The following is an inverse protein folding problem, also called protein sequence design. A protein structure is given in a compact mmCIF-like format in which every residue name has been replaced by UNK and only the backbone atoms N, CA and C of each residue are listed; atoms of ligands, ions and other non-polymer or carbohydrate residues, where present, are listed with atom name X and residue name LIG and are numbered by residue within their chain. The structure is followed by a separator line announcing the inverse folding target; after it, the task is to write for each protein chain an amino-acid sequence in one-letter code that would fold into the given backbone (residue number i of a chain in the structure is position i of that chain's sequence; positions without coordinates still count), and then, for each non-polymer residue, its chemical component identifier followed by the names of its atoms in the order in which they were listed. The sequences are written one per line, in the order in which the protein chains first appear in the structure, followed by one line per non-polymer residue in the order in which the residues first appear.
data_IF_366320068139
#
_entry.id   IF_366320068139
#
_cell.length_a   1.000
_cell.length_b   1.000
_cell.length_c   1.000
_cell.angle_alpha   90.00
_cell.angle_beta   90.00
_cell.angle_gamma   90.00
#
_symmetry.space_group_name_H-M   'P 1'
#
loop_
_entity.id
_entity.type
_entity.pdbx_description
1 polymer ?
#
# COMPACT_ATOMS: atom_id res chain seq x y z
N UNK A 1 44.90 -52.07 -18.76
CA UNK A 1 46.27 -50.94 -17.95
C UNK A 1 45.59 -49.47 -18.60
N UNK A 2 44.83 -49.15 -18.54
CA UNK A 2 44.95 -47.28 -19.40
C UNK A 2 46.67 -46.78 -18.52
N UNK A 3 47.29 -46.15 -20.08
CA UNK A 3 48.18 -45.58 -19.89
C UNK A 3 47.54 -43.88 -19.58
N UNK A 4 48.23 -43.85 -18.67
CA UNK A 4 48.14 -42.04 -18.42
C UNK A 4 49.33 -41.54 -19.14
N UNK A 5 48.20 -40.78 -20.32
CA UNK A 5 49.03 -39.71 -20.96
C UNK A 5 50.17 -38.81 -19.65
N UNK A 6 50.91 -38.53 -20.05
CA UNK A 6 51.92 -37.92 -19.43
C UNK A 6 51.78 -36.39 -19.74
N UNK A 7 50.93 -36.13 -19.69
CA UNK A 7 50.95 -34.28 -19.72
C UNK A 7 51.83 -33.43 -19.81
N UNK A 8 52.38 -33.35 -21.21
CA UNK A 8 53.65 -32.78 -21.38
C UNK A 8 53.26 -31.16 -20.78
N UNK A 9 53.99 -30.66 -19.79
CA UNK A 9 54.17 -29.30 -19.11
C UNK A 9 55.48 -28.71 -19.79
N UNK A 10 55.08 -27.80 -20.57
CA UNK A 10 56.73 -26.88 -21.06
C UNK A 10 57.21 -26.12 -19.90
N UNK A 11 58.39 -25.76 -19.68
CA UNK A 11 59.55 -25.06 -18.98
C UNK A 11 59.00 -23.89 -19.18
N UNK A 12 58.87 -23.04 -20.37
CA UNK A 12 58.84 -21.60 -20.29
C UNK A 12 57.51 -21.61 -21.72
N UNK A 13 56.63 -21.12 -21.16
CA UNK A 13 55.32 -20.69 -21.73
C UNK A 13 55.12 -19.41 -22.43
N UNK A 14 55.20 -19.11 -23.52
CA UNK A 14 54.65 -17.61 -24.47
C UNK A 14 53.79 -17.14 -24.18
N UNK A 15 53.70 -16.05 -23.06
CA UNK A 15 52.48 -15.20 -22.47
C UNK A 15 51.55 -14.63 -23.12
N UNK A 16 51.98 -14.47 -24.59
CA UNK A 16 51.79 -13.71 -25.63
C UNK A 16 51.03 -14.26 -26.39
N UNK A 17 51.01 -15.98 -27.18
CA UNK A 17 50.38 -16.66 -27.48
C UNK A 17 49.45 -17.68 -26.26
N UNK A 18 49.71 -18.03 -25.38
CA UNK A 18 48.88 -18.11 -24.19
C UNK A 18 47.68 -17.29 -24.21
N UNK A 19 48.14 -16.25 -24.40
CA UNK A 19 46.70 -15.07 -23.69
C UNK A 19 45.87 -15.16 -25.00
N UNK A 20 46.42 -15.08 -26.09
CA UNK A 20 45.68 -14.93 -27.47
C UNK A 20 44.77 -16.14 -27.60
N UNK A 21 44.75 -17.28 -27.24
CA UNK A 21 44.04 -18.43 -27.45
C UNK A 21 43.35 -18.52 -26.49
N UNK A 22 43.57 -17.75 -25.26
CA UNK A 22 42.24 -17.57 -24.37
C UNK A 22 41.75 -16.27 -24.39
N UNK A 23 41.85 -15.43 -25.28
CA UNK A 23 41.07 -14.01 -25.28
C UNK A 23 39.90 -14.44 -25.19
N UNK A 24 39.03 -15.17 -25.98
CA UNK A 24 37.62 -15.20 -25.96
C UNK A 24 36.79 -16.20 -24.67
N UNK A 25 37.47 -16.12 -23.99
CA UNK A 25 37.46 -17.21 -22.48
C UNK A 25 37.40 -16.05 -21.06
N UNK A 26 38.84 -15.22 -21.49
CA UNK A 26 38.79 -13.95 -21.01
C UNK A 26 37.46 -12.73 -20.65
N UNK A 27 37.42 -12.82 -22.45
CA UNK A 27 36.33 -11.62 -22.56
C UNK A 27 34.54 -12.05 -22.34
N UNK A 28 34.35 -13.75 -22.15
CA UNK A 28 33.34 -14.53 -21.77
C UNK A 28 33.18 -14.15 -20.27
N UNK A 29 34.25 -14.28 -19.49
CA UNK A 29 34.67 -13.95 -17.79
C UNK A 29 34.33 -12.67 -17.67
N UNK A 30 34.76 -11.60 -18.32
CA UNK A 30 34.89 -10.16 -18.25
C UNK A 30 32.84 -10.07 -18.45
N UNK A 31 32.80 -10.44 -19.19
CA UNK A 31 31.23 -10.27 -19.48
C UNK A 31 30.32 -11.05 -18.45
N UNK A 32 30.55 -12.02 -17.82
CA UNK A 32 30.10 -13.09 -16.46
C UNK A 32 30.28 -11.96 -15.20
N UNK A 33 31.62 -11.28 -15.21
CA UNK A 33 31.75 -10.91 -13.90
C UNK A 33 30.90 -9.57 -13.86
N UNK A 34 31.06 -8.81 -15.34
CA UNK A 34 29.92 -6.94 -15.47
C UNK A 34 28.78 -7.74 -15.75
N UNK A 35 28.03 -9.15 -15.76
CA UNK A 35 26.76 -9.45 -16.48
C UNK A 35 26.47 -9.54 -14.93
N UNK A 36 26.88 -10.73 -14.18
CA UNK A 36 26.53 -11.47 -12.66
C UNK A 36 26.23 -9.83 -11.57
N UNK A 37 27.37 -8.71 -11.67
CA UNK A 37 27.55 -7.44 -10.70
C UNK A 37 25.82 -6.83 -11.68
N UNK A 38 24.63 -7.16 -11.05
CA UNK A 38 23.41 -7.37 -11.60
C UNK A 38 22.94 -5.91 -12.31
N UNK A 39 22.76 -5.70 -13.87
CA UNK A 39 22.12 -5.08 -14.65
C UNK A 39 22.24 -3.49 -14.70
N UNK A 40 22.77 -3.36 -13.81
CA UNK A 40 22.50 -1.53 -13.88
C UNK A 40 24.18 -1.06 -13.81
N UNK A 41 25.14 -2.07 -13.57
CA UNK A 41 26.65 -1.90 -13.52
C UNK A 41 27.46 -2.57 -14.89
N UNK A 42 27.88 -0.38 -15.07
CA UNK A 42 29.13 -0.45 -15.60
C UNK A 42 30.29 -0.94 -14.85
N UNK A 43 31.10 -1.74 -15.65
CA UNK A 43 32.37 -2.25 -15.48
C UNK A 43 33.50 -1.43 -15.37
N UNK A 44 33.47 -0.44 -15.86
CA UNK A 44 34.62 0.65 -16.36
C UNK A 44 35.29 1.65 -15.22
N UNK A 45 35.21 1.24 -14.12
CA UNK A 45 35.78 1.77 -13.15
C UNK A 45 36.18 1.33 -11.50
N UNK A 46 36.81 1.15 -10.47
CA UNK A 46 36.80 0.25 -9.48
C UNK A 46 35.68 1.21 -8.55
N UNK A 47 34.78 0.15 -8.14
CA UNK A 47 33.89 0.93 -7.65
C UNK A 47 34.02 0.64 -6.04
N UNK A 48 33.77 1.75 -5.04
CA UNK A 48 34.10 1.33 -3.93
C UNK A 48 32.65 0.20 -3.01
N UNK A 49 32.90 -0.09 -1.96
CA UNK A 49 31.74 -1.17 -1.46
C UNK A 49 30.67 -0.90 -1.59
N UNK A 50 30.48 0.84 -1.06
CA UNK A 50 29.04 0.75 -1.11
C UNK A 50 28.22 0.92 -2.83
N UNK A 51 28.86 1.38 -3.56
CA UNK A 51 28.30 1.47 -5.13
C UNK A 51 28.07 -0.03 -5.92
N UNK A 52 28.49 -1.22 -4.77
CA UNK A 52 28.36 -2.75 -5.55
C UNK A 52 26.88 -2.94 -5.13
N UNK A 53 25.97 -2.15 -3.92
CA UNK A 53 24.68 -2.34 -4.25
C UNK A 53 23.76 -1.77 -5.40
N UNK A 54 22.80 -2.30 -5.52
CA UNK A 54 22.01 -2.04 -6.33
C UNK A 54 21.12 -0.82 -6.08
N UNK A 55 21.07 0.82 -6.91
CA UNK A 55 20.09 1.90 -6.53
C UNK A 55 19.67 1.75 -5.67
N UNK A 56 18.51 1.17 -6.03
CA UNK A 56 17.30 1.51 -5.22
C UNK A 56 17.62 1.25 -3.57
N UNK A 57 18.21 0.10 -3.65
CA UNK A 57 19.00 -0.36 -1.74
C UNK A 57 20.09 0.73 -1.19
N UNK A 58 20.62 1.42 -1.95
CA UNK A 58 21.87 1.97 -1.88
C UNK A 58 20.82 3.45 -0.55
N UNK A 59 22.02 3.26 0.32
CA UNK A 59 21.13 4.75 1.90
C UNK A 59 22.59 5.85 1.69
N UNK A 60 22.41 7.01 1.53
CA UNK A 60 23.17 7.86 2.01
C UNK A 60 23.92 7.82 3.37
N UNK A 61 23.56 7.31 3.87
CA UNK A 61 24.29 7.05 5.40
C UNK A 61 25.04 6.15 5.79
N UNK A 62 25.36 4.97 4.37
CA UNK A 62 26.01 3.63 4.87
C UNK A 62 27.28 3.94 5.07
N UNK A 63 28.03 5.26 4.36
CA UNK A 63 29.34 5.73 4.87
C UNK A 63 29.69 6.18 6.61
N UNK A 64 28.47 6.31 7.16
CA UNK A 64 28.96 7.02 8.77
C UNK A 64 27.87 5.51 9.18
N UNK A 65 27.41 5.11 8.90
CA UNK A 65 26.36 3.43 10.19
C UNK A 65 26.72 2.58 8.80
N UNK A 66 27.23 1.72 9.44
CA UNK A 66 27.73 0.54 9.40
C UNK A 66 26.25 -0.55 9.49
N UNK A 67 25.34 -0.12 10.15
CA UNK A 67 24.18 -0.68 10.45
C UNK A 67 22.99 -0.64 8.81
N UNK A 68 23.23 0.35 8.51
CA UNK A 68 22.52 0.27 6.81
C UNK A 68 23.04 -0.39 6.04
N UNK A 69 23.92 -1.11 5.90
CA UNK A 69 24.31 -2.30 4.97
C UNK A 69 23.50 -3.14 5.62
N UNK A 70 23.29 -4.47 4.34
CA UNK A 70 23.01 -5.48 4.49
C UNK A 70 23.95 -6.28 5.47
N UNK A 71 23.56 -7.12 6.55
CA UNK A 71 24.73 -8.21 7.65
C UNK A 71 25.80 -8.23 6.48
N UNK A 72 25.65 -9.39 5.65
CA UNK A 72 26.72 -9.58 4.82
C UNK A 72 28.03 -8.55 4.48
N UNK A 73 27.61 -7.33 4.01
CA UNK A 73 28.58 -6.58 3.80
C UNK A 73 29.11 -5.58 5.13
N UNK A 74 28.57 -5.64 5.97
CA UNK A 74 29.30 -5.25 7.02
C UNK A 74 30.43 -5.77 7.76
N UNK A 75 30.80 -6.67 7.48
CA UNK A 75 32.23 -7.44 8.09
C UNK A 75 33.28 -6.29 7.05
N UNK A 76 33.02 -6.37 6.07
CA UNK A 76 34.33 -5.49 5.01
C UNK A 76 33.89 -3.82 4.87
N UNK A 77 32.55 -3.33 5.57
CA UNK A 77 32.72 -1.64 5.85
C UNK A 77 33.12 -1.41 7.46
N UNK A 78 33.40 -2.39 8.05
CA UNK A 78 33.79 -1.89 9.53
C UNK A 78 35.05 -1.41 9.34
N UNK A 79 36.00 -2.33 8.71
CA UNK A 79 37.59 -1.56 8.18
C UNK A 79 37.72 -0.53 7.39
N UNK A 80 36.66 -0.23 6.42
CA UNK A 80 36.48 1.33 6.29
C UNK A 80 36.35 2.84 7.02
N UNK A 81 35.91 2.15 7.78
CA UNK A 81 34.80 3.58 8.51
C UNK A 81 35.70 4.14 9.83
N UNK A 82 37.25 4.63 10.19
CA UNK A 82 37.21 5.05 11.22
C UNK A 82 37.37 6.32 11.41
N UNK A 83 35.93 6.93 11.24
CA UNK A 83 36.34 7.75 11.57
C UNK A 83 35.51 9.04 12.66
N UNK A 84 36.28 9.60 13.51
CA UNK A 84 35.72 10.16 15.03
C UNK A 84 33.97 10.47 14.53
N UNK A 85 33.32 10.33 15.47
CA UNK A 85 31.52 10.77 14.88
C UNK A 85 31.53 12.12 16.02
N UNK A 86 30.76 13.22 15.39
CA UNK A 86 30.45 14.22 16.22
C UNK A 86 29.09 13.38 17.19
N UNK A 87 28.70 14.04 18.13
CA UNK A 87 27.58 14.17 19.19
C UNK A 87 26.51 14.21 18.33
N UNK A 88 25.85 12.84 18.46
CA UNK A 88 24.52 12.37 17.76
C UNK A 88 22.84 13.50 17.59
N UNK A 89 22.63 13.79 16.76
CA UNK A 89 21.16 14.94 16.28
C UNK A 89 20.39 13.93 17.67
N UNK A 90 20.00 12.68 17.78
CA UNK A 90 19.14 12.49 19.40
C UNK A 90 19.53 13.28 20.36
N UNK A 91 20.59 13.40 20.62
CA UNK A 91 21.26 14.30 21.97
C UNK A 91 20.34 15.00 22.12
N UNK A 92 19.83 16.04 20.68
CA UNK A 92 19.79 17.53 20.74
C UNK A 92 17.77 17.13 20.56
N UNK A 93 17.43 16.16 20.48
CA UNK A 93 15.58 16.11 20.46
C UNK A 93 14.97 15.76 21.83
N UNK A 94 14.19 16.65 22.67
CA UNK A 94 13.22 16.16 23.31
C UNK A 94 12.42 15.56 22.75
N UNK A 95 11.46 14.52 23.65
CA UNK A 95 10.79 13.99 24.05
C UNK A 95 9.35 14.60 23.60
N UNK A 96 8.96 15.41 23.71
CA UNK A 96 7.59 16.11 23.42
C UNK A 96 7.26 16.19 22.37
N UNK A 97 7.65 15.43 21.26
CA UNK A 97 7.38 15.30 19.89
C UNK A 97 6.19 13.97 19.75
N UNK A 98 5.97 13.34 20.68
CA UNK A 98 5.05 11.78 20.41
C UNK A 98 3.92 12.50 20.42
N UNK A 99 3.38 13.17 22.07
CA UNK A 99 2.00 13.67 21.97
C UNK A 99 1.18 14.90 20.70
N UNK A 100 2.22 14.88 19.96
CA UNK A 100 1.89 15.80 19.20
C UNK A 100 1.68 15.47 17.47
N UNK A 101 1.52 13.91 17.53
CA UNK A 101 0.56 13.21 16.45
C UNK A 101 -0.60 13.10 16.50
N UNK A 102 -1.04 12.64 17.79
CA UNK A 102 -2.74 12.27 18.09
C UNK A 102 -3.25 14.06 18.07
N UNK A 103 -2.90 14.89 18.27
CA UNK A 103 -3.27 16.04 18.13
C UNK A 103 -3.48 16.61 16.16
N UNK A 104 -2.72 16.07 15.88
CA UNK A 104 -2.78 16.57 14.11
C UNK A 104 -3.66 15.45 13.51
N UNK A 105 -4.18 14.16 14.01
CA UNK A 105 -4.89 13.06 13.30
C UNK A 105 -6.34 14.28 13.21
N UNK A 106 -6.48 14.91 14.07
CA UNK A 106 -7.80 16.15 14.40
C UNK A 106 -7.40 17.16 13.50
N UNK A 107 -6.52 17.63 13.03
CA UNK A 107 -5.87 18.65 11.68
C UNK A 107 -6.31 18.92 10.69
N UNK A 108 -6.69 19.99 9.91
CA UNK A 108 -7.41 20.18 8.71
C UNK A 108 -5.60 20.74 8.04
N UNK A 109 -5.75 19.72 6.94
CA UNK A 109 -6.22 19.00 6.17
C UNK A 109 -5.55 17.75 6.83
N UNK A 110 -6.97 16.34 6.53
CA UNK A 110 -7.07 15.13 7.66
C UNK A 110 -5.58 14.34 7.04
N UNK A 111 -5.11 13.43 8.05
CA UNK A 111 -4.55 12.42 7.83
C UNK A 111 -5.08 11.55 7.75
N UNK A 112 -4.74 10.43 6.69
CA UNK A 112 -4.60 8.98 6.59
C UNK A 112 -4.13 7.85 7.82
N UNK A 113 -4.54 6.70 7.61
CA UNK A 113 -3.98 6.17 8.64
C UNK A 113 -2.33 5.62 8.03
N UNK A 114 -2.40 5.49 7.30
CA UNK A 114 -0.86 5.24 6.40
C UNK A 114 -0.20 6.69 6.34
N UNK A 115 -0.11 7.70 6.45
CA UNK A 115 0.09 9.20 6.47
C UNK A 115 1.54 9.01 7.27
N UNK A 116 2.00 8.56 7.84
CA UNK A 116 3.49 8.30 8.49
C UNK A 116 4.24 7.61 7.23
N UNK A 117 3.79 6.69 6.90
CA UNK A 117 4.52 5.91 5.72
C UNK A 117 4.67 6.22 4.58
N UNK A 118 3.78 6.99 3.90
CA UNK A 118 3.88 7.78 2.71
C UNK A 118 4.68 8.85 2.97
N UNK A 119 4.33 10.02 4.10
CA UNK A 119 5.10 10.91 4.46
C UNK A 119 6.75 10.43 4.35
N UNK A 120 7.37 9.61 4.77
CA UNK A 120 8.61 9.35 4.33
C UNK A 120 9.30 9.04 3.08
N UNK A 121 8.60 8.71 2.49
CA UNK A 121 8.46 8.42 1.15
C UNK A 121 8.32 8.67 0.24
N UNK A 122 7.11 9.83 0.05
CA UNK A 122 6.57 10.76 -1.13
C UNK A 122 6.28 12.04 -0.63
N UNK A 123 6.36 12.97 -1.56
CA UNK A 123 5.44 14.16 -1.40
C UNK A 123 4.34 14.69 -1.03
N UNK A 124 3.86 15.04 -0.30
CA UNK A 124 2.67 15.46 0.48
C UNK A 124 1.99 16.69 0.25
N UNK A 125 0.72 16.15 -0.79
CA UNK A 125 -0.03 17.92 -0.38
C UNK A 125 -1.19 17.49 -0.01
N UNK A 126 -1.92 18.82 0.38
CA UNK A 126 -3.21 18.95 0.93
C UNK A 126 -4.03 19.18 -0.27
N UNK A 127 -5.11 17.95 -0.71
CA UNK A 127 -6.18 17.46 -1.73
C UNK A 127 -7.22 16.85 -0.96
N UNK A 128 -8.53 17.57 -1.33
CA UNK A 128 -9.88 17.27 -0.78
C UNK A 128 -9.99 17.56 0.48
N UNK A 129 -9.68 18.05 1.37
CA UNK A 129 -9.43 17.87 2.89
C UNK A 129 -8.30 17.30 3.47
N UNK A 130 -7.87 16.37 2.21
CA UNK A 130 -6.56 15.12 3.35
C UNK A 130 -5.64 15.34 2.67
N UNK A 131 -4.25 14.95 3.52
CA UNK A 131 -2.93 14.97 3.15
C UNK A 131 -2.80 13.90 2.45
N UNK A 132 -2.65 13.97 1.13
CA UNK A 132 -2.09 12.71 -0.03
C UNK A 132 -0.82 12.35 -0.14
N UNK A 133 -0.57 11.53 -0.27
CA UNK A 133 0.70 11.19 -1.79
C UNK A 133 0.54 11.28 -3.08
N UNK A 134 1.32 12.77 -3.36
CA UNK A 134 1.30 12.84 -4.66
C UNK A 134 2.10 12.04 -5.84
N UNK A 135 3.70 12.22 -5.43
CA UNK A 135 4.78 11.56 -5.91
C UNK A 135 5.63 10.74 -5.33
N UNK A 136 6.36 9.58 -5.60
CA UNK A 136 7.56 9.19 -5.08
C UNK A 136 9.10 10.39 -4.94
N UNK A 137 9.30 10.32 -3.80
CA UNK A 137 10.74 11.04 -3.73
C UNK A 137 11.72 10.30 -4.42
N UNK A 138 11.79 8.88 -4.96
CA UNK A 138 12.22 8.48 -6.15
C UNK A 138 11.85 8.51 -7.53
N UNK A 139 12.62 8.17 -8.71
CA UNK A 139 12.21 8.35 -9.92
C UNK A 139 11.65 6.71 -10.42
N UNK A 140 10.69 6.81 -10.20
CA UNK A 140 9.33 4.74 -10.28
C UNK A 140 8.39 4.84 -11.36
N UNK A 141 8.24 5.91 -12.60
CA UNK A 141 7.48 6.23 -13.32
C UNK A 141 7.15 4.79 -13.98
N UNK A 142 8.45 4.53 -14.69
CA UNK A 142 8.66 3.36 -15.70
C UNK A 142 9.14 2.17 -14.79
N UNK A 143 9.45 2.00 -13.84
CA UNK A 143 9.81 0.58 -12.93
C UNK A 143 7.63 0.62 -12.24
N UNK A 144 6.92 1.79 -11.93
CA UNK A 144 5.57 1.68 -11.67
C UNK A 144 4.58 1.05 -12.66
N UNK A 145 5.00 1.75 -13.63
CA UNK A 145 4.38 1.31 -15.03
C UNK A 145 4.91 -0.34 -15.31
N UNK A 146 5.65 -1.03 -15.48
CA UNK A 146 6.56 -2.44 -15.49
C UNK A 146 6.22 -2.84 -14.70
N UNK A 147 6.19 -2.77 -13.32
CA UNK A 147 5.56 -3.76 -11.71
C UNK A 147 4.11 -3.74 -12.08
N UNK A 148 3.07 -2.33 -12.74
CA UNK A 148 1.79 -3.26 -12.92
C UNK A 148 1.16 -4.11 -14.30
N UNK A 149 2.04 -4.39 -15.14
CA UNK A 149 2.20 -5.28 -16.00
C UNK A 149 2.44 -6.66 -15.67
N UNK A 150 3.61 -7.11 -14.98
CA UNK A 150 4.03 -8.15 -14.71
C UNK A 150 4.29 -8.28 -13.16
N UNK A 151 4.07 -7.80 -12.25
CA UNK A 151 3.76 -7.48 -10.83
C UNK A 151 2.66 -7.05 -10.42
N UNK A 152 2.87 -6.40 -8.88
CA UNK A 152 1.90 -5.62 -8.06
C UNK A 152 2.05 -4.20 -7.77
N UNK A 153 0.79 -2.98 -8.12
CA UNK A 153 1.54 -2.18 -6.87
C UNK A 153 0.20 -2.32 -6.08
N UNK A 154 0.28 -1.69 -5.09
CA UNK A 154 -0.86 -0.95 -4.03
C UNK A 154 -0.32 0.26 -3.95
N UNK A 155 -1.76 0.76 -3.86
CA UNK A 155 -2.20 2.00 -4.06
C UNK A 155 -3.16 2.74 -2.46
N UNK A 156 -2.92 3.55 -2.09
CA UNK A 156 -4.23 3.92 -1.12
C UNK A 156 -5.40 4.28 -1.64
N UNK A 157 -6.63 4.23 -1.15
CA UNK A 157 -7.51 4.20 -1.69
C UNK A 157 -8.56 5.01 -0.11
N UNK A 158 -7.60 5.43 0.79
CA UNK A 158 -8.66 5.48 2.30
C UNK A 158 -9.29 6.30 2.43
N UNK A 159 -9.05 7.87 1.40
CA UNK A 159 -9.75 8.99 1.65
C UNK A 159 -10.96 8.72 0.59
N UNK A 160 -11.35 7.67 -0.05
CA UNK A 160 -12.85 7.66 -0.53
C UNK A 160 -13.54 7.58 1.03
N UNK A 161 -15.33 8.18 1.06
CA UNK A 161 -16.09 7.93 2.02
C UNK A 161 -16.83 7.10 1.61
N UNK A 162 -17.40 6.10 2.34
CA UNK A 162 -18.00 4.98 1.97
C UNK A 162 -19.35 5.19 2.96
N UNK A 163 -20.84 5.72 2.22
CA UNK A 163 -22.11 5.56 2.63
C UNK A 163 -22.53 4.55 2.86
N UNK A 164 -22.65 4.13 4.01
CA UNK A 164 -23.41 2.17 4.36
C UNK A 164 -25.15 2.46 4.60
N UNK A 165 -25.53 2.54 3.47
CA UNK A 165 -27.46 2.32 3.69
C UNK A 165 -27.80 0.99 4.45
N UNK A 166 -28.52 0.93 5.54
CA UNK A 166 -29.10 0.00 6.42
C UNK A 166 -30.33 0.19 6.08
N UNK A 167 -31.42 -0.74 5.70
CA UNK A 167 -32.78 -0.84 6.00
C UNK A 167 -33.22 -1.20 7.04
N UNK A 168 -34.26 -0.68 7.79
CA UNK A 168 -35.03 -1.13 8.88
C UNK A 168 -35.99 -1.86 8.70
N UNK A 169 -36.43 -3.05 9.47
CA UNK A 169 -36.94 -4.20 8.73
C UNK A 169 -38.48 -4.04 8.22
N UNK A 170 -38.32 -4.91 7.88
CA UNK A 170 -39.83 -5.04 6.77
C UNK A 170 -39.61 -4.38 5.49
N UNK A 171 -38.52 -3.41 4.92
CA UNK A 171 -38.56 -3.08 3.91
C UNK A 171 -37.74 -4.05 2.80
N UNK A 172 -38.04 -4.22 1.91
CA UNK A 172 -37.23 -5.07 0.64
C UNK A 172 -36.38 -4.55 -0.24
N UNK A 173 -35.17 -4.54 -0.69
CA UNK A 173 -34.09 -4.00 -1.52
C UNK A 173 -34.77 -3.11 -2.84
N UNK A 174 -35.91 -3.32 -3.02
CA UNK A 174 -36.74 -2.64 -4.30
C UNK A 174 -36.50 -1.49 -3.55
N UNK A 175 -37.01 -1.13 -2.07
CA UNK A 175 -37.08 0.11 -1.87
C UNK A 175 -35.93 1.12 -1.13
N UNK A 176 -34.81 0.53 -1.28
CA UNK A 176 -33.36 2.10 -1.16
C UNK A 176 -33.09 1.91 -3.07
N UNK A 177 -33.28 0.59 -3.72
CA UNK A 177 -33.01 1.01 -5.49
C UNK A 177 -34.13 1.67 -5.66
N UNK A 178 -35.01 2.15 -5.44
CA UNK A 178 -36.80 2.81 -6.24
C UNK A 178 -36.17 4.19 -5.82
N UNK A 179 -35.73 4.08 -4.43
CA UNK A 179 -35.37 5.70 -3.70
C UNK A 179 -33.80 5.81 -4.51
N UNK A 180 -33.23 5.42 -4.50
CA UNK A 180 -31.75 5.99 -5.40
C UNK A 180 -31.95 5.71 -6.71
N UNK A 181 -32.80 5.43 -7.11
CA UNK A 181 -32.98 5.14 -8.57
C UNK A 181 -33.41 6.53 -8.89
N UNK A 182 -33.75 7.94 -8.31
CA UNK A 182 -34.05 8.93 -8.79
C UNK A 182 -32.87 9.66 -9.17
N UNK A 183 -31.34 9.21 -8.76
CA UNK A 183 -30.09 9.96 -8.64
C UNK A 183 -29.56 8.92 -9.83
N UNK A 184 -29.88 8.49 -10.54
CA UNK A 184 -29.65 7.63 -11.53
C UNK A 184 -30.45 7.74 -13.22
N UNK A 185 -29.29 8.14 -14.07
CA UNK A 185 -29.90 8.06 -15.44
C UNK A 185 -29.67 6.87 -16.40
N UNK A 186 -31.30 6.16 -16.13
CA UNK A 186 -31.15 4.59 -17.00
C UNK A 186 -29.77 4.82 -18.31
N UNK A 187 -30.11 5.63 -19.01
CA UNK A 187 -29.67 5.89 -20.12
C UNK A 187 -28.10 5.93 -20.46
N UNK A 188 -27.75 6.32 -19.33
CA UNK A 188 -26.19 6.92 -19.31
C UNK A 188 -25.24 6.15 -18.56
N UNK A 189 -26.40 5.63 -17.40
CA UNK A 189 -25.29 4.33 -16.31
C UNK A 189 -25.88 3.31 -15.58
N UNK A 190 -25.34 2.30 -15.66
CA UNK A 190 -26.19 1.16 -15.18
C UNK A 190 -27.07 1.59 -13.82
N UNK A 191 -28.10 1.00 -13.10
CA UNK A 191 -28.68 1.72 -12.11
C UNK A 191 -28.56 0.66 -11.25
N UNK A 192 -29.39 1.11 -10.10
CA UNK A 192 -29.43 0.51 -8.56
C UNK A 192 -29.35 -0.95 -8.69
N UNK A 193 -31.06 -0.96 -9.20
CA UNK A 193 -31.24 -2.95 -10.01
C UNK A 193 -30.79 -3.49 -10.87
N UNK A 194 -29.17 -2.77 -11.03
CA UNK A 194 -28.63 -4.15 -11.63
C UNK A 194 -28.05 -5.11 -11.17
N UNK A 195 -28.90 -6.45 -12.19
CA UNK A 195 -29.06 -7.95 -11.79
C UNK A 195 -27.59 -8.54 -11.36
N UNK A 196 -26.46 -8.01 -11.81
CA UNK A 196 -25.40 -8.49 -11.31
C UNK A 196 -24.99 -7.97 -10.31
N UNK A 197 -25.46 -6.84 -9.65
CA UNK A 197 -24.70 -5.79 -8.42
C UNK A 197 -26.07 -6.70 -6.97
N UNK A 198 -26.74 -6.67 -7.87
CA UNK A 198 -28.12 -7.48 -6.52
C UNK A 198 -28.01 -8.94 -5.94
N UNK A 199 -27.01 -9.62 -6.96
CA UNK A 199 -26.34 -10.99 -6.31
C UNK A 199 -25.47 -10.72 -5.08
N UNK A 200 -25.14 -9.09 -4.64
CA UNK A 200 -23.92 -8.59 -3.84
C UNK A 200 -22.58 -9.07 -3.99
N UNK A 201 -22.04 -9.96 -4.97
CA UNK A 201 -20.95 -10.36 -5.36
C UNK A 201 -19.90 -9.36 -6.20
N UNK A 202 -20.22 -8.49 -6.50
CA UNK A 202 -19.95 -7.15 -7.50
C UNK A 202 -20.10 -5.77 -6.93
N UNK A 203 -18.48 -5.21 -7.09
CA UNK A 203 -18.97 -3.84 -7.28
C UNK A 203 -19.38 -3.49 -8.21
N UNK A 204 -20.12 -2.29 -8.56
CA UNK A 204 -20.29 -1.63 -9.75
C UNK A 204 -20.02 -0.55 -9.57
N UNK A 205 -19.33 0.36 -10.93
CA UNK A 205 -19.87 1.83 -10.89
C UNK A 205 -20.82 2.69 -11.42
N UNK A 206 -20.99 3.16 -11.31
CA UNK A 206 -22.36 4.28 -11.34
C UNK A 206 -21.91 5.92 -11.35
N UNK A 207 -22.79 6.46 -12.09
CA UNK A 207 -22.80 8.10 -12.53
C UNK A 207 -24.14 8.49 -11.22
N UNK A 208 -23.69 9.34 -10.28
CA UNK A 208 -24.96 10.42 -9.89
C UNK A 208 -25.23 11.34 -10.49
N UNK A 209 -26.61 11.90 -9.96
CA UNK A 209 -27.24 12.87 -10.44
C UNK A 209 -27.87 13.62 -9.78
N UNK A 210 -28.09 15.18 -9.90
CA UNK A 210 -29.46 15.68 -9.02
C UNK A 210 -31.16 15.08 -9.24
N UNK A 211 -31.30 14.65 -8.36
CA UNK A 211 -32.49 14.56 -8.30
C UNK A 211 -33.70 15.59 -8.69
N UNK A 212 -34.58 15.83 -10.36
CA UNK A 212 -35.94 16.88 -9.94
C UNK A 212 -35.87 17.33 -11.16
N UNK A 213 -34.28 17.69 -12.09
CA UNK A 213 -34.52 18.87 -13.08
C UNK A 213 -34.75 18.46 -14.59
N UNK A 214 -35.00 19.04 -15.35
CA UNK A 214 -34.34 18.39 -16.99
C UNK A 214 -33.39 18.28 -17.77
N UNK A 215 -33.04 18.92 -16.71
CA UNK A 215 -31.20 18.48 -17.16
C UNK A 215 -30.62 17.85 -16.20
N UNK A 216 -30.72 16.94 -15.33
CA UNK A 216 -30.64 16.54 -14.21
C UNK A 216 -28.66 16.60 -14.14
N UNK A 217 -28.38 17.86 -13.01
CA UNK A 217 -26.79 18.56 -13.40
C UNK A 217 -26.05 16.97 -12.94
N UNK A 218 -24.85 17.19 -12.94
CA UNK A 218 -24.18 15.36 -12.88
C UNK A 218 -23.48 15.71 -11.36
N UNK A 219 -23.58 14.90 -10.48
CA UNK A 219 -23.05 14.87 -9.06
C UNK A 219 -21.49 14.65 -9.51
N UNK A 220 -21.51 13.49 -9.96
CA UNK A 220 -19.81 12.54 -9.66
C UNK A 220 -20.40 10.98 -10.11
N UNK A 221 -18.89 10.60 -10.47
CA UNK A 221 -18.98 9.01 -10.54
C UNK A 221 -19.06 8.42 -8.90
N UNK A 222 -19.38 7.15 -8.56
CA UNK A 222 -19.57 6.33 -7.45
C UNK A 222 -19.38 4.91 -7.76
N UNK A 223 -19.07 4.31 -6.92
CA UNK A 223 -19.15 2.61 -6.78
C UNK A 223 -20.30 2.34 -5.81
N UNK A 224 -20.75 1.00 -6.17
CA UNK A 224 -21.82 0.36 -5.34
C UNK A 224 -21.81 -1.03 -4.97
N UNK A 225 -21.51 -1.42 -4.12
CA UNK A 225 -22.07 -3.13 -3.75
C UNK A 225 -22.68 -3.42 -2.71
N UNK A 226 -23.65 -4.43 -2.84
CA UNK A 226 -24.70 -5.17 -1.96
C UNK A 226 -24.46 -5.90 -1.11
N UNK A 227 -24.72 -5.20 0.10
CA UNK A 227 -24.52 -6.65 1.08
C UNK A 227 -25.98 -7.00 1.71
N UNK A 228 -26.15 -8.34 1.39
CA UNK A 228 -27.12 -8.96 1.22
C UNK A 228 -27.47 -9.80 2.70
N UNK A 229 -28.44 -9.51 3.22
CA UNK A 229 -30.04 -8.97 3.21
C UNK A 229 -30.34 -7.55 2.46
N UNK A 230 -29.61 -6.79 3.74
CA UNK A 230 -30.59 -5.50 4.15
C UNK A 230 -29.46 -4.08 3.68
N UNK A 231 -28.09 -4.29 3.43
CA UNK A 231 -27.64 -3.31 3.07
C UNK A 231 -26.84 -2.96 2.04
N UNK A 232 -26.35 -1.69 1.90
CA UNK A 232 -25.77 -0.99 0.40
C UNK A 232 -24.76 -0.14 0.92
N UNK A 233 -23.69 -0.53 0.41
CA UNK A 233 -22.20 0.41 0.60
C UNK A 233 -21.89 0.85 -0.44
N UNK A 234 -21.65 2.37 -0.46
CA UNK A 234 -21.59 3.57 -1.51
C UNK A 234 -19.90 4.14 -1.50
N UNK A 235 -19.89 4.01 -1.98
CA UNK A 235 -17.85 4.51 -2.40
C UNK A 235 -18.25 5.98 -3.09
N UNK A 236 -18.24 7.44 -3.04
CA UNK A 236 -18.08 8.47 -3.35
C UNK A 236 -16.54 9.12 -2.87
N UNK A 237 -15.75 9.90 -3.47
CA UNK A 237 -15.11 10.85 -3.87
C UNK A 237 -15.40 12.02 -2.57
N UNK A 238 -14.93 12.30 -1.93
CA UNK A 238 -15.22 13.35 -0.38
C UNK A 238 -14.51 15.00 -1.15
N UNK A 239 -14.85 14.99 -2.52
CA UNK A 239 -15.37 16.37 -2.99
C UNK A 239 -16.85 16.46 -3.44
N UNK A 240 -17.72 15.08 -3.63
CA UNK A 240 -18.75 14.95 -4.26
C UNK A 240 -19.60 14.62 -2.88
N UNK A 241 -19.01 14.29 -1.72
CA UNK A 241 -19.98 14.00 -0.85
C UNK A 241 -20.94 14.85 -0.22
N UNK A 242 -20.54 16.19 0.14
CA UNK A 242 -21.02 17.21 0.65
C UNK A 242 -22.46 17.70 -0.13
N UNK A 243 -22.17 17.39 -1.47
CA UNK A 243 -23.26 17.81 -2.24
C UNK A 243 -24.82 16.50 -2.05
N UNK A 244 -23.91 15.58 -2.25
CA UNK A 244 -24.68 14.00 -2.01
C UNK A 244 -25.50 14.29 -1.33
N UNK A 245 -24.84 14.29 0.11
CA UNK A 245 -25.41 14.64 1.20
C UNK A 245 -26.99 15.13 1.44
N UNK A 246 -26.29 16.33 0.94
CA UNK A 246 -27.25 17.95 0.38
C UNK A 246 -28.63 17.66 0.41
N UNK A 247 -28.39 16.61 -1.53
CA UNK A 247 -29.32 16.60 -2.20
C UNK A 247 -30.04 15.21 -0.99
N UNK A 248 -29.74 13.60 -0.60
CA UNK A 248 -29.93 13.18 0.31
C UNK A 248 -30.96 13.57 1.38
N UNK A 249 -30.37 14.62 1.80
CA UNK A 249 -31.21 15.04 2.58
C UNK A 249 -32.75 15.86 2.71
N UNK A 250 -32.70 16.28 1.56
CA UNK A 250 -33.99 16.61 0.90
C UNK A 250 -35.25 15.62 0.54
N UNK A 251 -34.54 14.72 0.42
CA UNK A 251 -35.53 12.94 0.46
C UNK A 251 -36.17 12.88 2.14
N UNK A 252 -37.14 13.25 2.64
CA UNK A 252 -37.60 13.13 3.66
C UNK A 252 -37.76 11.82 4.45
N UNK A 253 -37.80 10.69 3.22
CA UNK A 253 -37.70 9.04 3.71
C UNK A 253 -36.12 8.60 4.38
N UNK A 254 -34.96 9.41 4.77
CA UNK A 254 -33.89 8.54 5.41
C UNK A 254 -33.73 9.63 6.50
N UNK A 255 -33.26 8.44 7.19
CA UNK A 255 -32.37 9.19 8.65
C UNK A 255 -31.31 9.27 8.12
N UNK A 256 -30.29 10.23 8.66
CA UNK A 256 -28.94 10.08 8.26
C UNK A 256 -28.25 10.23 10.05
N UNK A 257 -27.55 9.53 10.10
CA UNK A 257 -26.89 8.94 11.35
C UNK A 257 -25.39 9.81 11.04
N UNK A 258 -25.35 10.80 11.28
CA UNK A 258 -23.94 11.46 11.49
C UNK A 258 -23.37 10.98 13.20
N UNK A 259 -21.87 10.34 12.40
CA UNK A 259 -20.52 9.97 13.93
C UNK A 259 -20.34 11.18 14.34
N UNK A 260 -20.25 12.15 14.17
CA UNK A 260 -19.34 13.59 14.65
C UNK A 260 -20.23 14.94 14.70
N UNK A 261 -21.00 14.99 15.35
CA UNK A 261 -21.12 16.05 16.05
C UNK A 261 -22.14 16.28 16.63
N UNK A 262 -22.54 17.00 18.03
CA UNK A 262 -23.77 17.62 18.37
C UNK A 262 -24.47 18.44 17.31
N UNK A 263 -25.90 17.74 17.23
CA UNK A 263 -26.82 18.89 16.78
C UNK A 263 -28.09 18.57 18.16
N UNK A 264 -28.07 19.44 19.09
CA UNK A 264 -28.64 19.11 19.90
C UNK A 264 -30.25 18.97 19.45
N UNK A 265 -31.37 18.24 20.21
CA UNK A 265 -32.43 18.18 19.66
C UNK A 265 -33.69 18.50 18.61
N UNK A 266 -33.58 17.93 17.49
CA UNK A 266 -35.07 17.12 18.01
C UNK A 266 -35.31 15.56 17.27
N UNK A 267 -35.56 14.52 18.55
CA UNK A 267 -35.97 13.34 18.32
C UNK A 267 -37.58 13.78 17.46
N UNK A 268 -37.84 13.85 16.17
CA UNK A 268 -39.20 13.98 15.74
C UNK A 268 -39.45 12.50 14.65
N UNK A 269 -40.32 12.02 15.37
CA UNK A 269 -40.47 10.69 15.09
C UNK A 269 -41.02 10.29 13.55
N UNK A 270 -40.26 10.62 12.41
CA UNK A 270 -40.55 10.03 10.52
C UNK A 270 -40.25 8.63 11.52
N UNK A 271 -41.51 7.85 10.80
CA UNK A 271 -41.18 6.28 10.28
C UNK A 271 -39.47 6.44 8.87
N UNK A 272 -38.51 6.45 9.60
CA UNK A 272 -37.25 6.42 8.38
C UNK A 272 -37.35 4.57 8.32
N UNK A 273 -37.62 4.72 6.64
CA UNK A 273 -37.29 3.07 6.48
C UNK A 273 -35.96 2.44 5.96
N UNK A 274 -34.86 3.91 6.58
CA UNK A 274 -34.01 3.66 5.37
C UNK A 274 -33.01 4.37 6.76
N UNK A 275 -31.91 3.73 7.25
CA UNK A 275 -30.70 4.26 7.99
C UNK A 275 -29.03 4.73 7.03
N UNK A 276 -29.14 6.10 6.80
CA UNK A 276 -27.98 6.45 6.49
C UNK A 276 -26.55 6.06 7.30
N UNK A 277 -25.58 5.70 7.42
CA UNK A 277 -24.41 5.85 7.94
C UNK A 277 -23.19 5.81 7.31
N UNK A 278 -22.85 7.20 7.67
CA UNK A 278 -21.34 7.81 7.42
C UNK A 278 -19.98 7.10 7.49
N UNK A 279 -19.92 6.72 7.03
CA UNK A 279 -18.23 5.47 7.64
C UNK A 279 -16.81 6.15 7.32
N UNK A 280 -16.56 7.44 8.16
CA UNK A 280 -15.58 8.53 7.60
C UNK A 280 -14.06 7.96 8.66
N UNK A 281 -13.49 7.61 8.07
CA UNK A 281 -11.97 7.11 8.61
C UNK A 281 -12.25 5.76 9.40
N UNK A 282 -13.42 4.95 9.42
CA UNK A 282 -13.67 3.34 9.90
C UNK A 282 -13.19 2.27 9.25
N UNK A 283 -13.20 3.09 8.25
CA UNK A 283 -13.06 1.74 6.24
C UNK A 283 -11.80 2.18 5.83
N UNK A 284 -10.98 1.78 5.68
CA UNK A 284 -9.78 1.56 4.85
C UNK A 284 -9.58 1.06 3.05
N UNK A 285 -9.12 1.67 2.48
CA UNK A 285 -9.30 1.01 1.47
C UNK A 285 -8.14 1.34 0.40
N UNK A 286 -7.33 -0.41 -0.32
CA UNK A 286 -6.04 -0.26 -0.71
C UNK A 286 -6.62 -1.19 -1.89
N UNK A 287 -5.71 -0.49 -3.19
CA UNK A 287 -6.42 -0.78 -4.46
C UNK A 287 -4.86 -1.67 -5.16
N UNK A 288 -5.11 -2.91 -4.99
CA UNK A 288 -4.16 -3.51 -5.53
C UNK A 288 -4.19 -3.64 -7.09
N UNK A 289 -3.01 -3.56 -7.66
CA UNK A 289 -3.28 -3.62 -9.58
C UNK A 289 -2.19 -4.83 -9.95
N UNK A 290 -1.85 -5.39 -10.66
CA UNK A 290 -1.22 -6.27 -11.34
C UNK A 290 -1.59 -7.73 -11.45
N UNK A 291 -0.68 -8.57 -12.34
CA UNK A 291 -1.13 -10.01 -12.38
C UNK A 291 -0.86 -11.05 -11.19
N UNK A 292 0.56 -10.03 -10.42
CA UNK A 292 1.31 -11.30 -9.85
C UNK A 292 0.23 -10.51 -7.65
N UNK A 293 -0.31 -9.83 -7.89
CA UNK A 293 -1.05 -8.93 -6.96
C UNK A 293 -2.00 -9.93 -5.87
N UNK A 294 -2.69 -11.18 -6.47
CA UNK A 294 -3.43 -12.30 -5.83
C UNK A 294 -2.36 -13.21 -5.06
N UNK A 295 -1.28 -13.58 -5.43
CA UNK A 295 -0.07 -14.16 -5.29
C UNK A 295 0.23 -14.00 -4.02
N UNK A 296 0.32 -12.66 -4.09
CA UNK A 296 1.12 -12.35 -2.75
C UNK A 296 -0.24 -11.97 -1.87
N UNK A 297 -1.25 -11.46 -1.83
CA UNK A 297 -2.52 -11.52 -0.83
C UNK A 297 -2.53 -13.02 -0.19
N UNK A 298 -2.82 -14.21 -0.80
CA UNK A 298 -2.86 -15.36 -0.20
C UNK A 298 -1.52 -15.53 0.21
N UNK A 299 -0.18 -15.34 -0.03
CA UNK A 299 1.05 -14.99 1.19
C UNK A 299 1.03 -14.11 2.06
N UNK A 300 0.19 -13.56 2.18
CA UNK A 300 0.15 -12.38 3.63
C UNK A 300 -1.11 -12.76 4.39
N UNK A 301 -2.27 -12.94 4.04
CA UNK A 301 -3.58 -12.96 4.56
C UNK A 301 -3.70 -14.74 4.55
N UNK A 302 -3.61 -15.31 5.85
CA UNK A 302 -4.15 -16.34 6.32
C UNK A 302 -5.42 -16.79 6.89
N UNK A 303 -6.16 -17.60 6.47
CA UNK A 303 -7.04 -17.73 6.82
C UNK A 303 -7.54 -18.63 8.72
N UNK A 304 -8.19 -18.11 9.17
CA UNK A 304 -8.14 -18.27 10.51
C UNK A 304 -9.32 -19.25 10.81
N UNK A 305 -9.48 -20.40 11.17
CA UNK A 305 -10.82 -21.38 11.31
C UNK A 305 -10.83 -20.44 12.69
N UNK A 306 -12.48 -20.97 13.21
CA UNK A 306 -13.51 -20.15 14.12
C UNK A 306 -12.78 -21.30 15.25
N UNK A 307 -12.19 -22.31 15.22
CA UNK A 307 -11.19 -23.41 16.54
C UNK A 307 -10.36 -22.37 17.04
N UNK A 308 -9.34 -22.05 16.11
CA UNK A 308 -8.39 -21.14 16.66
C UNK A 308 -8.32 -19.61 17.50
N UNK A 309 -9.75 -19.20 16.84
CA UNK A 309 -10.19 -17.32 17.60
C UNK A 309 -9.95 -17.72 18.96
N UNK A 310 -10.17 -18.68 18.81
CA UNK A 310 -9.85 -18.47 20.76
C UNK A 310 -8.98 -18.46 21.90
N UNK A 311 -7.57 -19.13 20.59
CA UNK A 311 -6.32 -18.81 21.21
C UNK A 311 -5.85 -17.61 20.59
N UNK A 312 -6.03 -17.19 20.21
CA UNK A 312 -5.44 -15.79 19.15
C UNK A 312 -5.47 -14.69 20.35
N UNK A 313 -4.70 -14.48 21.17
CA UNK A 313 -4.32 -13.57 21.73
C UNK A 313 -4.47 -12.17 21.35
N UNK A 314 -5.37 -11.56 20.63
CA UNK A 314 -5.20 -10.29 19.65
C UNK A 314 -4.33 -8.93 20.50
N UNK A 315 -4.17 -9.15 22.10
CA UNK A 315 -3.48 -8.41 22.70
C UNK A 315 -2.36 -7.90 22.04
N UNK A 316 -1.41 -8.72 21.21
CA UNK A 316 -0.38 -8.25 20.62
C UNK A 316 0.16 -7.38 19.69
N UNK A 317 -1.49 -7.46 19.04
CA UNK A 317 -1.38 -6.79 18.03
C UNK A 317 -1.59 -4.88 17.73
N UNK A 318 -1.86 -4.59 19.32
CA UNK A 318 -1.30 -3.50 19.46
C UNK A 318 -0.81 -2.46 18.95
N UNK A 319 -0.15 -1.85 17.76
CA UNK A 319 0.74 -0.66 17.57
C UNK A 319 1.99 -0.70 18.14
N UNK A 320 2.48 -1.80 18.15
CA UNK A 320 4.20 -2.00 18.41
C UNK A 320 4.46 -2.51 16.85
N UNK A 321 5.21 -2.04 16.30
CA UNK A 321 5.86 -2.17 15.05
C UNK A 321 6.83 -3.86 15.79
N UNK A 322 6.58 -5.06 14.90
CA UNK A 322 7.52 -5.88 15.42
C UNK A 322 8.65 -5.67 14.48
N UNK A 323 9.51 -5.41 15.41
CA UNK A 323 11.35 -6.01 15.73
C UNK A 323 11.49 -7.43 15.57
N UNK A 324 11.40 -8.01 14.67
CA UNK A 324 12.00 -9.34 14.32
C UNK A 324 13.15 -9.21 15.14
N UNK A 325 12.95 -9.74 16.25
CA UNK A 325 14.11 -10.15 17.06
C UNK A 325 14.20 -11.70 16.89
N UNK A 326 15.18 -11.92 15.72
CA UNK A 326 15.64 -13.18 15.29
C UNK A 326 16.70 -13.36 16.92
N UNK A 327 16.67 -13.59 17.55
CA UNK A 327 17.02 -14.53 18.92
C UNK A 327 18.39 -15.37 18.06
N UNK A 328 19.32 -15.43 18.10
CA UNK A 328 20.40 -16.73 17.90
C UNK A 328 19.71 -17.85 18.84
N UNK A 329 18.96 -18.74 18.50
CA UNK A 329 19.12 -19.85 19.01
C UNK A 329 20.64 -20.76 19.49
N UNK A 330 21.22 -19.82 20.03
CA UNK A 330 22.47 -20.36 20.73
C UNK A 330 22.35 -21.86 21.30
N UNK A 331 22.72 -23.16 20.22
CA UNK A 331 22.80 -24.53 20.60
C UNK A 331 23.80 -24.34 22.32
N UNK A 332 23.18 -25.24 23.26
CA UNK A 332 24.69 -25.96 23.82
C UNK A 332 25.00 -26.96 23.29
N UNK A 333 26.27 -26.97 23.70
CA UNK A 333 26.88 -27.79 23.27
C UNK A 333 26.65 -29.09 24.08
N UNK A 334 26.40 -30.76 23.17
CA UNK A 334 26.71 -31.68 23.75
C UNK A 334 27.74 -32.23 23.84
N UNK A 335 27.98 -32.62 25.44
CA UNK A 335 29.15 -33.32 25.59
C UNK A 335 29.46 -34.43 24.91
N UNK A 336 30.60 -34.56 24.24
CA UNK A 336 31.11 -36.17 24.24
C UNK A 336 32.32 -35.95 24.74
#
# INVERSE_FOLDING_TARGET
MEVSEEVFRPRLIDTTEYVKARLDQIAELLEVVSSNAGGDESTSAPRTLFQRLPRHMRRRAMSHNVKRLPRLFRPISVNLNKKKKMPSRIWRRRASRLIRRSMVENSKPRWLPTHIWHAKRFHMEAIWGFKLAVKCCQKTFRPNYRSSLSSSIITDRSYLTCLQFTLIKNTSISFISNLLSKFCRKKCSPTFNNLFALSGNFETSLLLFKPGDDFNEFIGPCRFSWFLPNKLNLWIHPSIELDFLKEISLLNEIKIISPSKYCNNTEENLEASVELNVLKNKISRFQLIGPKSLIYLNCVFKLVLDKELDNLDCSGYRLGFPFFNFSPLIGEPIEL
#
